data_IF_959539004753
#
_entry.id   IF_959539004753
#
_cell.length_a   1.000
_cell.length_b   1.000
_cell.length_c   1.000
_cell.angle_alpha   90.00
_cell.angle_beta   90.00
_cell.angle_gamma   90.00
#
_symmetry.space_group_name_H-M   'P 1'
#
loop_
_entity.id
_entity.type
_entity.pdbx_description
1 polymer ?
#
# COMPACT_ATOMS: atom_id res chain seq x y z
N UNK A 1 16.02 11.69 -15.51
CA UNK A 1 15.71 12.02 -14.85
C UNK A 1 15.91 11.19 -13.45
N UNK A 2 16.07 11.94 -12.22
CA UNK A 2 16.68 11.53 -10.94
C UNK A 2 15.39 11.45 -9.60
N UNK A 3 16.06 10.87 -9.06
CA UNK A 3 14.91 10.96 -7.72
C UNK A 3 14.38 12.07 -7.21
N UNK A 4 15.36 12.80 -7.37
CA UNK A 4 15.50 14.42 -6.84
C UNK A 4 14.82 15.06 -7.33
N UNK A 5 14.64 14.89 -8.67
CA UNK A 5 13.67 15.47 -9.72
C UNK A 5 12.08 15.04 -9.56
N UNK A 6 12.08 14.31 -8.83
CA UNK A 6 10.63 13.90 -8.15
C UNK A 6 9.67 14.74 -7.38
N UNK A 7 10.68 15.46 -6.51
CA UNK A 7 10.14 16.07 -5.33
C UNK A 7 9.75 15.34 -3.90
N UNK A 8 10.40 14.44 -3.65
CA UNK A 8 10.62 13.64 -2.86
C UNK A 8 10.73 14.32 -1.59
N UNK A 9 11.40 14.23 -0.38
CA UNK A 9 11.67 14.63 1.20
C UNK A 9 12.95 14.16 1.09
N UNK A 10 13.59 14.83 1.78
CA UNK A 10 15.29 14.38 1.93
C UNK A 10 15.59 13.71 2.45
N UNK A 11 14.76 13.08 3.60
CA UNK A 11 14.59 11.48 4.42
C UNK A 11 14.25 10.39 3.48
N UNK A 12 13.57 10.70 2.84
CA UNK A 12 13.41 9.66 1.20
C UNK A 12 14.27 9.87 0.16
N UNK A 13 14.60 10.68 0.09
CA UNK A 13 16.19 10.88 -0.87
C UNK A 13 17.70 9.98 0.02
N UNK A 14 17.81 10.52 1.05
CA UNK A 14 18.74 9.07 1.48
C UNK A 14 18.91 8.26 1.62
N UNK A 15 17.38 7.29 2.39
CA UNK A 15 17.49 6.77 2.08
C UNK A 15 16.91 5.40 0.88
N UNK A 16 16.58 5.91 -0.17
CA UNK A 16 16.96 5.85 -1.71
C UNK A 16 18.34 5.13 -2.32
N UNK A 17 19.12 7.04 -1.44
CA UNK A 17 20.50 6.74 -2.55
C UNK A 17 21.37 5.26 -1.32
N UNK A 18 21.30 5.09 -0.43
CA UNK A 18 21.31 3.91 0.35
C UNK A 18 21.17 2.57 -0.14
N UNK A 19 19.98 2.67 -0.48
CA UNK A 19 19.69 0.96 -1.47
C UNK A 19 19.64 1.12 -2.85
N UNK A 20 20.96 1.91 -3.04
CA UNK A 20 21.47 2.00 -4.40
C UNK A 20 21.47 2.46 -5.51
N UNK A 21 19.88 3.21 -5.42
CA UNK A 21 19.31 3.79 -6.53
C UNK A 21 19.28 5.29 -7.07
N UNK A 22 19.76 5.40 -8.37
CA UNK A 22 20.24 6.58 -8.89
C UNK A 22 19.15 7.29 -9.78
N UNK A 23 18.37 6.57 -10.43
CA UNK A 23 17.71 7.11 -11.71
C UNK A 23 16.13 6.20 -11.11
N UNK A 24 15.01 6.49 -11.52
CA UNK A 24 13.65 6.04 -10.98
C UNK A 24 13.54 5.44 -12.59
N UNK A 25 12.81 4.05 -12.98
CA UNK A 25 12.48 3.54 -13.83
C UNK A 25 11.10 4.40 -14.09
N UNK A 26 10.73 4.18 -15.19
CA UNK A 26 9.35 4.61 -16.07
C UNK A 26 8.11 4.10 -15.05
N UNK A 27 7.91 3.14 -14.39
CA UNK A 27 6.99 2.66 -13.47
C UNK A 27 7.12 3.58 -11.75
N UNK A 28 8.44 3.63 -11.80
CA UNK A 28 9.05 4.55 -10.44
C UNK A 28 8.10 6.17 -10.61
N UNK A 29 8.83 7.03 -11.86
CA UNK A 29 8.63 8.02 -12.07
C UNK A 29 7.34 8.52 -12.27
N UNK A 30 6.16 7.75 -13.07
CA UNK A 30 5.00 8.32 -14.05
C UNK A 30 3.92 8.29 -12.48
N UNK A 31 3.90 7.06 -11.63
CA UNK A 31 2.82 7.36 -10.36
C UNK A 31 3.46 8.36 -9.31
N UNK A 32 4.03 9.17 -9.24
CA UNK A 32 4.88 9.80 -8.32
C UNK A 32 4.09 10.97 -7.81
N UNK A 33 3.86 11.51 -9.02
CA UNK A 33 3.13 13.48 -9.18
C UNK A 33 1.96 12.93 -8.91
N UNK A 34 1.26 12.30 -9.47
CA UNK A 34 -0.19 11.92 -9.19
C UNK A 34 -0.51 11.49 -7.57
N UNK A 35 0.30 10.42 -7.17
CA UNK A 35 0.13 10.27 -5.48
C UNK A 35 0.57 11.26 -4.94
N UNK A 36 1.19 12.17 -5.15
CA UNK A 36 1.50 12.94 -4.10
C UNK A 36 0.75 14.10 -4.16
N UNK A 37 0.03 14.07 -5.23
CA UNK A 37 -0.87 14.93 -5.58
C UNK A 37 -2.51 14.55 -4.82
N UNK A 38 -2.33 13.66 -4.31
CA UNK A 38 -3.71 13.10 -3.48
C UNK A 38 -4.22 12.29 -4.68
N UNK A 39 -4.17 11.61 -5.25
CA UNK A 39 -5.42 11.33 -6.76
C UNK A 39 -5.10 10.06 -6.84
N UNK A 40 -6.11 9.61 -7.50
CA UNK A 40 -6.14 7.98 -6.79
C UNK A 40 -5.50 7.31 -8.46
N UNK A 41 -5.01 6.42 -8.47
CA UNK A 41 -4.12 6.13 -9.48
C UNK A 41 -4.63 4.33 -10.05
N UNK A 42 -4.48 3.88 -11.06
CA UNK A 42 -4.77 2.77 -11.64
C UNK A 42 -3.05 2.61 -12.54
N UNK A 43 -2.49 1.34 -12.19
CA UNK A 43 -1.58 1.50 -12.65
C UNK A 43 -1.46 -0.34 -13.33
N UNK A 44 -0.84 0.00 -14.57
CA UNK A 44 -0.83 -1.70 -15.50
C UNK A 44 0.58 -1.63 -15.26
N UNK A 45 0.99 -2.69 -14.14
CA UNK A 45 2.76 -3.32 -14.09
C UNK A 45 2.93 -4.52 -13.97
N UNK A 46 3.72 -5.27 -14.21
CA UNK A 46 3.79 -6.66 -13.82
C UNK A 46 4.27 -6.79 -12.75
N UNK A 47 4.85 -7.48 -12.11
CA UNK A 47 5.52 -7.89 -10.93
C UNK A 47 7.56 -8.02 -11.44
N UNK A 48 7.88 -7.48 -9.95
CA UNK A 48 9.80 -7.46 -10.49
C UNK A 48 9.66 -5.69 -11.20
N UNK A 49 9.09 -5.06 -11.75
CA UNK A 49 10.10 -3.99 -12.02
C UNK A 49 9.70 -2.67 -10.89
N UNK A 50 10.13 -2.53 -10.00
CA UNK A 50 10.21 -1.54 -9.15
C UNK A 50 9.11 -0.89 -8.74
N UNK A 51 7.98 -1.54 -8.82
CA UNK A 51 6.64 -1.36 -8.53
C UNK A 51 6.35 -0.66 -6.70
N UNK A 52 7.09 -1.74 -6.53
CA UNK A 52 7.02 -1.00 -4.96
C UNK A 52 7.42 0.32 -4.63
N UNK A 53 8.32 0.71 -4.94
CA UNK A 53 9.06 2.10 -4.64
C UNK A 53 7.78 2.77 -5.85
N UNK A 54 7.46 2.74 -6.69
CA UNK A 54 6.44 3.46 -7.14
C UNK A 54 5.34 3.55 -6.52
N UNK A 55 4.81 3.11 -5.70
CA UNK A 55 3.52 4.03 -4.65
C UNK A 55 4.18 3.56 -3.02
N UNK A 56 5.13 3.28 -2.44
CA UNK A 56 5.62 3.39 -1.52
C UNK A 56 6.46 4.95 -1.00
N UNK A 57 7.62 5.26 -1.75
CA UNK A 57 7.98 6.95 -1.82
C UNK A 57 6.89 7.94 -1.69
N UNK A 58 6.46 8.15 -2.53
CA UNK A 58 5.10 8.70 -2.67
C UNK A 58 4.30 8.92 -1.38
N UNK A 59 3.39 7.78 -0.85
CA UNK A 59 3.10 7.58 0.23
C UNK A 59 3.52 7.57 1.82
N UNK A 60 4.92 7.43 1.54
CA UNK A 60 5.27 7.73 2.66
C UNK A 60 6.09 9.16 2.79
N UNK A 61 6.17 9.64 1.50
CA UNK A 61 6.06 11.33 1.72
C UNK A 61 4.81 11.72 2.15
N UNK A 62 3.44 11.69 2.03
CA UNK A 62 2.33 12.02 1.95
C UNK A 62 2.38 11.51 3.31
N UNK A 63 2.25 10.67 3.86
CA UNK A 63 1.84 9.87 5.66
C UNK A 63 3.01 10.88 6.76
N UNK A 64 4.13 11.46 5.90
CA UNK A 64 5.22 12.31 6.15
C UNK A 64 4.87 13.93 6.80
N UNK A 65 3.96 14.22 5.71
CA UNK A 65 3.32 15.70 5.53
C UNK A 65 2.41 15.96 5.72
N UNK A 66 1.58 14.87 6.43
CA UNK A 66 0.06 15.28 6.86
C UNK A 66 0.04 14.41 8.36
N UNK A 67 -0.77 14.85 9.16
CA UNK A 67 -1.10 14.37 10.42
C UNK A 67 -2.02 13.64 10.22
N UNK A 68 -2.21 12.73 11.06
CA UNK A 68 -2.88 11.23 10.99
C UNK A 68 -4.46 11.85 11.61
N UNK A 69 -5.31 11.50 11.05
CA UNK A 69 -6.81 11.73 11.43
C UNK A 69 -7.50 11.16 12.49
N UNK A 70 -6.45 10.54 13.27
CA UNK A 70 -6.67 9.75 14.61
C UNK A 70 -5.05 9.05 14.89
N UNK A 71 -5.27 9.48 16.20
CA UNK A 71 -3.74 9.16 16.98
C UNK A 71 -3.64 7.71 17.18
N UNK A 72 -2.82 7.14 16.42
CA UNK A 72 -2.63 5.36 16.88
C UNK A 72 -3.41 4.58 16.17
N UNK A 73 -4.20 5.70 14.86
CA UNK A 73 -4.87 4.79 13.99
C UNK A 73 -4.24 3.92 12.99
N UNK A 74 -4.08 3.18 12.07
CA UNK A 74 -3.36 2.39 10.47
C UNK A 74 -4.00 3.80 9.89
N UNK A 75 -3.16 4.31 9.04
CA UNK A 75 -3.36 5.11 8.28
C UNK A 75 -3.04 4.39 6.99
N UNK A 76 -2.11 3.54 6.89
CA UNK A 76 -2.68 3.27 5.25
C UNK A 76 -2.49 1.68 4.90
N UNK A 77 -2.93 1.33 4.16
CA UNK A 77 -3.25 -0.41 4.05
C UNK A 77 -3.08 -0.62 2.50
N UNK A 78 -1.70 -1.54 2.49
CA UNK A 78 -1.82 -2.24 1.45
C UNK A 78 -2.09 -4.12 1.35
N UNK A 79 -2.55 -4.15 0.28
CA UNK A 79 -3.55 -5.45 0.52
C UNK A 79 -2.98 -6.21 -0.57
N UNK A 80 -2.18 -7.33 -0.56
CA UNK A 80 -1.08 -8.06 -1.70
C UNK A 80 -1.81 -9.80 -1.40
N UNK A 81 -1.42 -10.64 -2.23
CA UNK A 81 -2.19 -11.79 -2.28
C UNK A 81 -1.20 -13.02 -1.71
N UNK A 82 -0.34 -12.67 -1.62
CA UNK A 82 0.68 -13.85 -1.17
C UNK A 82 1.83 -13.19 0.24
N UNK A 83 1.98 -14.17 0.39
CA UNK A 83 2.64 -14.01 1.99
C UNK A 83 3.96 -13.48 1.44
N UNK A 84 4.82 -14.49 0.52
CA UNK A 84 5.98 -13.42 -0.17
C UNK A 84 6.17 -12.60 -0.51
N UNK A 85 4.85 -11.68 -1.01
CA UNK A 85 4.61 -10.16 -1.63
C UNK A 85 4.73 -9.46 -0.55
N UNK A 86 4.12 -10.32 0.26
CA UNK A 86 3.29 -8.86 1.49
C UNK A 86 5.28 -9.14 2.11
N UNK A 87 5.71 -9.79 2.28
CA UNK A 87 7.69 -10.10 3.62
C UNK A 87 8.50 -8.64 2.35
N UNK A 88 7.95 -9.05 1.05
CA UNK A 88 8.90 -7.88 0.27
C UNK A 88 8.44 -6.32 0.32
N UNK A 89 6.93 -6.40 0.54
CA UNK A 89 6.84 -4.90 0.58
C UNK A 89 6.73 -4.48 1.98
N UNK A 90 6.94 -5.32 2.90
CA UNK A 90 7.27 -4.67 4.39
C UNK A 90 8.61 -4.67 4.20
N UNK A 91 9.89 -5.30 3.68
CA UNK A 91 11.04 -4.66 3.38
C UNK A 91 11.30 -3.28 2.62
N UNK A 92 10.63 -3.33 1.61
CA UNK A 92 11.03 -1.94 1.09
C UNK A 92 10.35 -0.81 1.83
N UNK A 93 8.97 -0.96 2.53
CA UNK A 93 8.77 0.50 3.30
C UNK A 93 9.75 0.40 4.65
N UNK A 94 10.37 -1.21 5.44
CA UNK A 94 11.82 -0.24 6.20
C UNK A 94 12.63 0.36 5.72
N UNK A 95 12.93 -0.35 4.40
CA UNK A 95 14.05 0.67 4.04
C UNK A 95 14.28 1.93 3.22
N UNK A 96 13.27 1.88 2.35
CA UNK A 96 13.04 3.68 2.50
C UNK A 96 12.09 4.39 3.47
N UNK A 97 11.78 3.99 4.46
CA UNK A 97 11.46 4.86 5.59
C UNK A 97 12.08 4.60 6.42
N UNK A 98 13.23 3.93 6.49
CA UNK A 98 14.24 4.33 7.65
C UNK A 98 15.00 5.31 8.16
N UNK A 99 14.12 6.61 7.87
CA UNK A 99 14.38 7.78 8.57
C UNK A 99 13.44 8.75 9.06
N UNK A 100 12.45 7.97 8.79
CA UNK A 100 10.90 8.53 8.93
C UNK A 100 10.56 7.76 10.85
N UNK A 101 9.72 8.58 11.05
CA UNK A 101 8.96 8.35 12.26
C UNK A 101 7.50 7.41 12.65
N UNK A 102 7.26 6.72 11.17
CA UNK A 102 6.23 5.57 10.76
C UNK A 102 6.16 3.92 10.85
N UNK A 103 5.52 3.38 11.45
CA UNK A 103 5.91 1.88 11.64
C UNK A 103 5.02 1.30 10.70
N UNK A 104 5.37 0.53 9.77
CA UNK A 104 4.67 -0.80 9.39
C UNK A 104 4.92 -2.09 10.07
N UNK A 105 3.79 -2.71 9.78
CA UNK A 105 4.09 -4.04 9.89
C UNK A 105 3.35 -5.23 8.94
N UNK A 106 3.17 -6.41 9.05
CA UNK A 106 3.39 -7.07 7.72
C UNK A 106 2.05 -8.67 8.25
N UNK A 107 1.19 -8.51 7.80
CA UNK A 107 0.09 -9.77 8.41
C UNK A 107 -0.47 -10.54 7.67
N UNK A 108 -0.11 -12.01 7.64
CA UNK A 108 -0.67 -13.25 6.55
C UNK A 108 -0.95 -14.40 7.38
N UNK A 109 -1.45 -14.99 6.99
CA UNK A 109 -2.14 -16.33 7.53
C UNK A 109 -1.16 -17.41 7.32
N UNK A 110 -1.25 -18.66 7.77
CA UNK A 110 -0.79 -19.97 7.65
C UNK A 110 0.80 -20.05 8.69
N UNK A 111 0.42 -18.88 9.90
CA UNK A 111 1.38 -18.71 10.89
C UNK A 111 0.26 -18.20 12.19
N UNK A 112 1.35 -18.53 13.33
CA UNK A 112 -0.02 -17.94 14.52
C UNK A 112 0.33 -16.48 14.80
N UNK A 113 -1.00 -15.99 15.02
CA UNK A 113 -1.36 -14.68 15.39
C UNK A 113 -0.61 -13.65 16.29
N UNK A 114 -0.15 -14.11 17.04
CA UNK A 114 0.24 -13.48 19.01
C UNK A 114 1.13 -12.78 18.19
N UNK A 115 2.42 -12.74 17.36
CA UNK A 115 3.60 -11.92 16.92
C UNK A 115 2.61 -10.81 16.49
N UNK A 116 1.43 -11.16 15.41
CA UNK A 116 1.06 -9.81 14.96
C UNK A 116 -0.05 -9.19 15.57
N UNK A 117 -0.72 -9.85 16.38
CA UNK A 117 -1.64 -9.21 17.69
C UNK A 117 -0.62 -8.22 18.01
N UNK A 118 0.74 -8.40 19.13
CA UNK A 118 1.36 -7.47 19.61
C UNK A 118 1.82 -6.76 19.00
N UNK A 119 2.33 -6.60 17.20
CA UNK A 119 2.69 -5.52 16.80
C UNK A 119 1.42 -4.66 16.31
N UNK A 120 0.40 -5.06 16.05
CA UNK A 120 -0.63 -3.92 16.39
C UNK A 120 -1.14 -3.21 17.15
N UNK A 121 -0.96 -3.75 18.82
CA UNK A 121 -1.18 -3.14 19.95
C UNK A 121 -0.16 -2.31 20.32
N UNK A 122 1.23 -2.52 19.88
CA UNK A 122 2.19 -1.09 19.98
C UNK A 122 1.79 -0.51 18.54
N UNK A 123 1.03 -0.12 17.83
CA UNK A 123 0.59 0.76 17.19
C UNK A 123 1.44 0.90 15.79
N UNK A 124 0.20 0.85 14.98
CA UNK A 124 1.23 0.68 13.25
C UNK A 124 0.59 2.18 12.62
N UNK A 125 1.39 2.38 11.55
CA UNK A 125 0.71 3.49 10.63
C UNK A 125 0.16 3.12 9.41
N UNK A 126 0.82 1.77 8.64
CA UNK A 126 1.23 1.36 7.51
C UNK A 126 0.91 -0.39 7.82
N UNK A 127 -0.04 -1.11 7.21
CA UNK A 127 0.09 -2.24 7.20
C UNK A 127 -0.30 -2.80 5.99
N UNK A 128 0.89 -3.89 6.06
CA UNK A 128 0.61 -4.48 4.79
C UNK A 128 0.07 -5.83 4.65
N UNK A 129 -1.08 -6.55 4.27
CA UNK A 129 -1.91 -7.67 4.54
C UNK A 129 -2.11 -8.48 3.65
N UNK A 130 -2.41 -10.02 3.39
CA UNK A 130 -3.16 -11.00 2.92
C UNK A 130 -4.57 -10.87 3.41
N UNK A 131 -5.51 -10.89 2.97
CA UNK A 131 -7.16 -10.42 2.45
C UNK A 131 -7.56 -11.68 3.53
N UNK A 132 -7.15 -12.98 4.05
CA UNK A 132 -7.33 -13.75 4.73
C UNK A 132 -7.78 -13.78 5.99
N UNK A 133 -6.09 -13.27 6.81
CA UNK A 133 -5.63 -12.54 8.02
C UNK A 133 -6.47 -11.48 7.98
N UNK A 134 -6.08 -10.34 7.31
CA UNK A 134 -6.39 -9.43 7.72
C UNK A 134 -7.84 -9.17 8.08
N UNK A 135 -8.79 -9.99 7.51
CA UNK A 135 -10.39 -10.15 7.63
C UNK A 135 -10.70 -10.55 8.75
N UNK A 136 -9.79 -11.95 9.55
CA UNK A 136 -9.80 -12.36 10.55
C UNK A 136 -9.42 -11.54 11.68
N UNK A 137 -8.60 -11.08 11.54
CA UNK A 137 -8.17 -9.94 13.13
C UNK A 137 -9.03 -8.91 13.41
N UNK A 138 -9.53 -8.05 11.81
CA UNK A 138 -10.75 -7.50 11.75
C UNK A 138 -11.79 -7.53 12.52
N UNK A 139 -12.05 -8.96 12.18
CA UNK A 139 -13.39 -9.81 12.49
C UNK A 139 -12.99 -10.16 14.57
N UNK A 140 -11.90 -9.74 14.52
CA UNK A 140 -11.52 -10.11 16.74
C UNK A 140 -10.85 -8.88 16.98
N UNK A 141 -11.32 -7.63 15.98
CA UNK A 141 -11.43 -6.24 16.87
C UNK A 141 -10.03 -5.47 17.06
N UNK A 142 -8.60 -6.45 16.34
CA UNK A 142 -7.22 -6.61 16.10
C UNK A 142 -7.36 -4.81 15.56
N UNK A 143 -8.40 -4.29 14.93
CA UNK A 143 -8.01 -3.74 13.46
C UNK A 143 -9.14 -3.30 13.10
N UNK A 144 -8.84 -1.74 13.23
CA UNK A 144 -9.47 -0.56 12.75
C UNK A 144 -9.53 0.30 11.74
N UNK A 145 -10.02 0.12 10.58
CA UNK A 145 -9.48 1.34 9.41
C UNK A 145 -10.80 2.43 9.23
N UNK A 146 -11.33 2.86 10.49
CA UNK A 146 -11.95 3.90 9.93
C UNK A 146 -11.11 5.20 10.09
N UNK A 147 -10.00 5.29 10.07
CA UNK A 147 -8.74 6.48 9.89
C UNK A 147 -8.23 6.51 8.87
N UNK A 148 -8.42 5.40 7.95
CA UNK A 148 -7.63 5.02 6.78
C UNK A 148 -7.37 6.09 5.71
N UNK A 149 -6.30 6.56 5.27
CA UNK A 149 -6.12 8.03 4.77
C UNK A 149 -5.74 7.33 3.32
N UNK A 150 -5.20 6.09 2.77
CA UNK A 150 -4.54 5.36 1.65
C UNK A 150 -4.32 3.98 1.93
N UNK A 151 -5.57 3.38 0.85
CA UNK A 151 -5.49 2.24 0.07
C UNK A 151 -4.86 2.15 -0.97
N UNK A 152 -3.92 0.83 -0.86
CA UNK A 152 -3.30 0.12 -1.83
C UNK A 152 -4.04 -1.50 -1.78
N UNK A 153 -4.56 -1.51 -3.62
CA UNK A 153 -4.45 -2.89 -4.31
C UNK A 153 -3.64 -3.39 -4.99
N UNK A 154 -2.77 -4.19 -4.29
CA UNK A 154 -1.62 -4.84 -4.94
C UNK A 154 -1.98 -6.44 -5.87
N UNK A 155 -1.42 -6.21 -7.19
CA UNK A 155 -1.55 -7.62 -8.06
C UNK A 155 -3.21 -7.79 -7.80
N UNK A 156 -3.94 -7.34 -8.44
CA UNK A 156 -5.78 -7.04 -8.43
C UNK A 156 -5.84 -8.71 -8.92
N UNK A 157 -5.28 -8.75 -10.16
CA UNK A 157 -5.26 -9.83 -11.17
C UNK A 157 -5.25 -11.13 -10.44
N UNK A 158 -4.34 -11.17 -10.08
CA UNK A 158 -3.58 -12.61 -9.42
C UNK A 158 -4.36 -12.72 -8.14
N UNK A 159 -5.00 -11.83 -7.33
CA UNK A 159 -5.79 -11.88 -6.21
C UNK A 159 -7.03 -12.80 -6.83
N UNK A 160 -8.15 -11.93 -8.15
CA UNK A 160 -8.94 -12.81 -8.53
C UNK A 160 -8.75 -13.97 -9.21
N UNK A 161 -7.71 -14.48 -9.73
CA UNK A 161 -7.62 -16.14 -9.70
C UNK A 161 -7.36 -16.80 -8.62
N UNK A 162 -7.01 -16.45 -7.63
CA UNK A 162 -6.90 -17.27 -6.44
C UNK A 162 -8.15 -17.05 -5.50
N UNK A 163 -9.15 -16.70 -6.37
CA UNK A 163 -10.15 -16.75 -5.44
C UNK A 163 -10.75 -15.66 -4.21
N UNK A 164 -9.50 -14.60 -4.15
CA UNK A 164 -9.79 -13.85 -3.00
C UNK A 164 -10.49 -12.50 -3.09
N UNK A 165 -11.58 -12.10 -4.33
CA UNK A 165 -12.16 -10.87 -4.63
C UNK A 165 -12.91 -10.79 -3.55
N UNK A 166 -13.96 -11.27 -2.98
CA UNK A 166 -14.79 -11.65 -1.64
C UNK A 166 -14.34 -10.96 -0.47
N UNK A 167 -13.18 -11.60 -0.43
CA UNK A 167 -12.67 -11.30 0.73
C UNK A 167 -12.27 -9.92 0.78
N UNK A 168 -11.21 -9.17 -0.63
CA UNK A 168 -11.16 -7.77 -0.90
C UNK A 168 -12.30 -7.03 -0.99
N UNK A 169 -13.69 -7.39 -1.13
CA UNK A 169 -14.58 -6.71 -1.33
C UNK A 169 -14.89 -6.47 0.40
N UNK A 170 -14.93 -7.53 1.05
CA UNK A 170 -15.36 -7.21 2.54
C UNK A 170 -14.07 -6.42 3.22
N UNK A 171 -12.97 -5.90 2.87
CA UNK A 171 -12.01 -5.39 3.46
C UNK A 171 -12.62 -3.89 2.87
N UNK A 172 -12.83 -3.64 1.90
CA UNK A 172 -13.35 -2.51 1.32
C UNK A 172 -14.36 -1.65 1.98
N UNK A 173 -15.67 -2.87 1.77
CA UNK A 173 -16.95 -2.66 2.80
C UNK A 173 -16.17 -1.43 3.72
N UNK A 174 -15.26 -2.20 5.06
CA UNK A 174 -14.71 -1.65 6.22
C UNK A 174 -14.11 -0.13 6.13
N UNK A 175 -13.72 -0.09 4.91
CA UNK A 175 -12.65 1.36 4.46
C UNK A 175 -13.38 2.86 4.73
N UNK A 176 -13.12 3.53 4.90
CA UNK A 176 -13.84 5.18 5.22
C UNK A 176 -14.28 5.16 3.51
N UNK A 177 -15.27 6.06 3.32
CA UNK A 177 -15.55 6.61 2.07
C UNK A 177 -14.66 7.91 1.57
N UNK A 178 -14.01 8.35 2.27
CA UNK A 178 -13.01 9.40 1.74
C UNK A 178 -11.17 8.91 1.93
N UNK A 179 -10.82 8.72 1.18
CA UNK A 179 -9.27 8.00 1.21
C UNK A 179 -8.76 8.05 -0.45
N UNK A 180 -7.87 7.80 -0.27
CA UNK A 180 -6.99 7.98 -1.61
C UNK A 180 -6.79 6.50 -1.70
N UNK A 181 -7.09 5.99 -3.24
CA UNK A 181 -7.18 4.33 -3.44
C UNK A 181 -5.78 4.59 -4.68
N UNK A 182 -5.23 3.17 -4.92
CA UNK A 182 -4.22 2.75 -5.44
C UNK A 182 -4.70 1.70 -5.91
N UNK A 183 -4.64 1.45 -7.17
CA UNK A 183 -4.62 -0.28 -7.52
C UNK A 183 -3.65 -0.52 -9.08
N UNK A 184 -3.37 -1.22 -8.27
CA UNK A 184 -1.81 -2.06 -9.63
C UNK A 184 -2.79 -3.85 -10.00
N UNK A 185 -2.15 -4.01 -11.41
CA UNK A 185 -2.88 -4.89 -11.96
C UNK A 185 -2.22 -5.03 -13.20
N UNK A 186 -1.65 -6.31 -13.72
CA UNK A 186 -0.43 -6.87 -14.94
C UNK A 186 -1.89 -6.67 -15.92
N UNK A 187 -2.80 -7.35 -15.50
CA UNK A 187 -4.26 -7.29 -16.76
C UNK A 187 -5.73 -6.61 -16.48
N UNK A 188 -6.50 -6.57 -17.06
CA UNK A 188 -7.78 -5.79 -16.61
C UNK A 188 -9.11 -6.71 -17.27
N UNK A 189 -8.86 -8.17 -16.73
CA UNK A 189 -10.31 -8.72 -17.13
C UNK A 189 -11.63 -7.79 -16.42
N UNK A 190 -12.60 -8.15 -17.21
CA UNK A 190 -14.12 -7.39 -16.84
C UNK A 190 -14.15 -7.61 -15.17
N UNK A 191 -14.00 -8.75 -14.29
CA UNK A 191 -14.32 -8.51 -12.95
C UNK A 191 -13.06 -7.52 -12.15
N UNK A 192 -11.95 -7.14 -12.78
CA UNK A 192 -10.99 -6.22 -12.45
C UNK A 192 -11.46 -4.83 -12.75
N UNK A 193 -12.09 -4.59 -13.89
CA UNK A 193 -12.72 -3.33 -14.39
C UNK A 193 -13.77 -2.79 -13.35
N UNK A 194 -14.71 -3.81 -12.79
CA UNK A 194 -15.64 -3.46 -12.32
C UNK A 194 -15.32 -3.60 -11.04
N UNK A 195 -13.97 -3.94 -10.61
CA UNK A 195 -13.68 -3.43 -9.01
C UNK A 195 -13.24 -2.11 -8.78
N UNK A 196 -12.37 -1.89 -9.94
CA UNK A 196 -11.32 -0.17 -10.63
C UNK A 196 -12.77 0.29 -10.06
N UNK A 197 -13.59 0.40 -10.96
CA UNK A 197 -14.92 1.16 -11.05
C UNK A 197 -15.54 1.75 -9.57
N UNK A 198 -15.75 0.63 -8.66
CA UNK A 198 -16.05 0.79 -7.58
C UNK A 198 -15.23 1.34 -6.68
N UNK A 199 -13.89 1.03 -7.09
CA UNK A 199 -13.00 1.64 -5.84
C UNK A 199 -12.55 3.16 -5.96
N UNK A 200 -12.00 3.38 -7.37
CA UNK A 200 -11.49 4.53 -7.85
C UNK A 200 -12.19 5.67 -8.17
N UNK A 201 -11.33 7.03 -7.64
CA UNK A 201 -12.81 8.16 -8.46
C UNK A 201 -11.34 9.05 -9.23
N UNK A 202 -12.06 9.07 -10.34
CA UNK A 202 -10.89 9.76 -11.55
C UNK A 202 -9.69 9.19 -11.42
N UNK A 203 -9.30 8.75 -11.60
CA UNK A 203 -8.13 8.28 -11.41
C UNK A 203 -7.12 8.45 -12.24
N UNK A 204 -5.76 8.34 -12.03
CA UNK A 204 -4.78 9.06 -13.23
C UNK A 204 -4.10 7.20 -13.64
N UNK A 205 -4.25 7.25 -14.99
CA UNK A 205 -3.65 5.79 -15.32
C UNK A 205 -2.18 6.07 -15.46
N UNK A 206 -1.45 5.02 -15.49
CA UNK A 206 0.38 4.65 -15.57
C UNK A 206 0.58 3.45 -15.83
#
# INVERSE_FOLDING_TARGET
MTFKELNLSAPLLRAVQEAGYETPSPIQAAPTPPVLAGRDLMGCAQTGTGKTAAFALPMLDRLTANAPRRKGAVRALILTPTRELALQIGESFEAYGKYLKLRSTVIFGGVGQAPQVEALKKGVDILIACPGRLNDLIGQGFIDLSALEIFVLDEADRMLDMGFVHDVKKVIAKLPAQRQNLMFSATMPAEIEQLAAGILTEPAFV
#
